data_IF_104214546383
#
_entry.id   IF_104214546383
#
_cell.length_a   1.000
_cell.length_b   1.000
_cell.length_c   1.000
_cell.angle_alpha   90.00
_cell.angle_beta   90.00
_cell.angle_gamma   90.00
#
_symmetry.space_group_name_H-M   'P 1'
#
loop_
_entity.id
_entity.type
_entity.pdbx_description
1 polymer ?
#
# COMPACT_ATOMS: atom_id res chain seq x y z
N UNK A 1 24.90 8.28 -13.82
CA UNK A 1 23.17 7.89 -14.23
C UNK A 1 22.31 9.33 -13.85
N UNK A 2 23.03 10.66 -14.20
CA UNK A 2 21.41 11.47 -13.55
C UNK A 2 20.40 10.89 -13.16
N UNK A 3 20.08 10.77 -11.84
CA UNK A 3 19.35 10.28 -11.71
C UNK A 3 17.48 11.44 -11.69
N UNK A 4 16.87 11.54 -12.71
CA UNK A 4 15.73 11.53 -13.06
C UNK A 4 14.92 11.24 -11.80
N UNK A 5 14.51 12.14 -10.76
CA UNK A 5 13.43 11.69 -10.35
C UNK A 5 11.91 11.26 -11.01
N UNK A 6 11.24 10.41 -10.87
CA UNK A 6 9.99 10.15 -11.67
C UNK A 6 9.22 10.22 -10.81
N UNK A 7 8.08 11.30 -11.35
CA UNK A 7 6.82 11.61 -10.19
C UNK A 7 5.81 10.91 -11.26
N UNK A 8 5.05 10.07 -10.20
CA UNK A 8 4.13 9.24 -10.69
C UNK A 8 2.92 9.75 -10.30
N UNK A 9 1.95 10.20 -10.97
CA UNK A 9 0.01 10.36 -10.53
C UNK A 9 -0.72 9.50 -10.31
N UNK A 10 -0.98 9.26 -9.11
CA UNK A 10 -1.53 8.04 -8.73
C UNK A 10 -3.26 8.15 -8.59
N UNK A 11 -3.89 9.10 -9.26
CA UNK A 11 -5.16 9.34 -9.89
C UNK A 11 -5.72 8.62 -10.94
N UNK A 12 -7.06 7.27 -10.79
CA UNK A 12 -6.95 6.54 -11.08
C UNK A 12 -6.66 5.24 -11.14
N UNK A 13 -5.05 5.03 -10.92
CA UNK A 13 -4.42 3.44 -10.63
C UNK A 13 -4.82 3.29 -9.84
N UNK A 14 -5.17 1.50 -9.91
CA UNK A 14 -5.75 0.66 -9.11
C UNK A 14 -4.30 0.23 -7.95
N UNK A 15 -4.25 1.06 -6.88
CA UNK A 15 -3.41 0.52 -5.76
C UNK A 15 -2.91 -0.83 -5.93
N UNK A 16 -3.07 -1.46 -5.84
CA UNK A 16 -2.56 -2.78 -5.97
C UNK A 16 -1.70 -3.48 -7.11
N UNK A 17 -2.17 -2.65 -8.34
CA UNK A 17 -1.13 -2.96 -9.29
C UNK A 17 -0.10 -1.45 -9.89
N UNK A 18 -0.39 -0.44 -9.04
CA UNK A 18 -0.02 0.90 -8.94
C UNK A 18 2.11 0.57 -8.15
N UNK A 19 1.01 -0.09 -6.77
CA UNK A 19 2.24 -1.01 -5.91
C UNK A 19 3.60 -1.80 -6.65
N UNK A 20 3.12 -2.60 -7.37
CA UNK A 20 3.65 -3.67 -7.88
C UNK A 20 4.57 -3.49 -8.81
N UNK A 21 4.74 -2.35 -9.83
CA UNK A 21 5.13 -1.57 -10.64
C UNK A 21 5.92 -0.61 -9.88
N UNK A 22 5.48 0.13 -8.75
CA UNK A 22 6.50 1.02 -7.91
C UNK A 22 7.53 0.05 -7.31
N UNK A 23 7.45 -0.75 -6.97
CA UNK A 23 8.29 -1.97 -6.51
C UNK A 23 9.19 -2.52 -7.16
N UNK A 24 9.48 -2.56 -8.13
CA UNK A 24 9.94 -3.01 -9.55
C UNK A 24 11.12 -2.28 -9.60
N UNK A 25 10.65 -0.53 -9.80
CA UNK A 25 11.23 0.40 -10.29
C UNK A 25 12.54 0.76 -8.94
N UNK A 26 11.64 0.74 -8.06
CA UNK A 26 12.35 1.02 -6.64
C UNK A 26 13.54 -0.25 -6.32
N UNK A 27 13.51 -1.60 -6.75
CA UNK A 27 14.34 -2.60 -6.60
C UNK A 27 15.47 -2.31 -8.17
N UNK A 28 15.12 -1.67 -8.82
CA UNK A 28 16.22 -1.04 -9.75
C UNK A 28 16.84 0.32 -9.56
N UNK A 29 16.32 0.39 -7.84
CA UNK A 29 17.33 1.85 -7.53
C UNK A 29 17.07 3.17 -8.15
N UNK A 30 15.26 3.25 -9.10
CA UNK A 30 15.11 4.34 -9.20
C UNK A 30 14.13 4.75 -8.18
N UNK A 31 14.52 6.41 -7.98
CA UNK A 31 13.66 7.32 -7.11
C UNK A 31 12.61 7.83 -7.67
N UNK A 32 11.46 7.07 -6.55
CA UNK A 32 10.08 7.45 -7.19
C UNK A 32 9.37 8.14 -6.69
N UNK A 33 8.42 9.22 -6.91
CA UNK A 33 7.68 10.06 -5.78
C UNK A 33 6.60 9.74 -6.77
N UNK A 34 5.27 9.50 -5.29
CA UNK A 34 4.07 9.55 -5.97
C UNK A 34 3.05 10.27 -5.68
N UNK A 35 2.04 11.40 -6.24
CA UNK A 35 1.62 12.23 -6.01
C UNK A 35 0.20 12.73 -6.52
N UNK A 36 -0.67 12.86 -5.17
CA UNK A 36 -2.41 12.82 -5.85
C UNK A 36 -2.72 11.68 -4.92
N UNK A 37 -2.11 10.84 -3.83
CA UNK A 37 -2.44 9.29 -3.42
C UNK A 37 -3.76 9.23 -2.79
N UNK A 38 -4.61 10.56 -2.91
CA UNK A 38 -5.83 10.60 -2.17
C UNK A 38 -6.84 9.87 -3.43
N UNK A 39 -6.17 10.21 -4.82
CA UNK A 39 -7.17 9.71 -5.39
C UNK A 39 -7.12 8.31 -6.67
N UNK A 40 -6.47 7.52 -5.52
CA UNK A 40 -6.26 6.30 -5.88
C UNK A 40 -7.81 5.26 -5.50
N UNK A 41 -7.91 4.30 -6.94
CA UNK A 41 -8.61 3.52 -7.04
C UNK A 41 -8.37 2.33 -5.92
N UNK A 42 -8.86 2.12 -4.95
CA UNK A 42 -8.96 0.81 -4.15
C UNK A 42 -10.15 -0.37 -4.85
N UNK A 43 -9.58 -1.28 -4.93
CA UNK A 43 -10.96 -2.49 -5.41
C UNK A 43 -11.64 -3.04 -4.33
N UNK A 44 -12.92 -3.00 -4.77
CA UNK A 44 -14.65 -2.70 -3.76
C UNK A 44 -15.16 -1.92 -3.21
N UNK A 45 -16.18 -1.81 -2.75
CA UNK A 45 -16.96 -0.56 -2.66
C UNK A 45 -16.82 -0.31 -1.13
N UNK A 46 -17.09 0.94 -0.46
CA UNK A 46 -16.41 1.59 0.41
C UNK A 46 -17.12 0.82 1.87
N UNK A 47 -18.04 0.00 1.83
CA UNK A 47 -18.64 -0.93 2.65
C UNK A 47 -17.29 -1.92 3.04
N UNK A 48 -16.96 -2.48 2.19
CA UNK A 48 -16.52 -3.53 1.44
C UNK A 48 -15.24 -3.45 2.38
N UNK A 49 -14.53 -2.07 2.05
CA UNK A 49 -13.28 -1.35 2.22
C UNK A 49 -13.19 -1.20 3.45
N UNK A 50 -14.55 -0.48 3.98
CA UNK A 50 -14.32 -0.38 5.91
C UNK A 50 -14.62 -1.60 6.66
N UNK A 51 -15.29 -2.73 5.52
CA UNK A 51 -15.01 -4.33 6.90
C UNK A 51 -14.07 -4.73 6.49
N UNK A 52 -13.40 -4.77 5.45
CA UNK A 52 -12.27 -5.37 5.62
C UNK A 52 -10.92 -4.51 6.49
N UNK A 53 -10.77 -3.03 6.83
CA UNK A 53 -10.49 -2.50 7.36
C UNK A 53 -10.69 -2.68 8.86
N UNK A 54 -11.76 -3.05 9.37
CA UNK A 54 -12.28 -3.59 10.85
C UNK A 54 -11.77 -4.90 10.93
N UNK A 55 -12.06 -6.06 9.93
CA UNK A 55 -10.87 -6.78 10.23
C UNK A 55 -10.07 -7.49 10.56
N UNK A 56 -8.72 -6.44 9.83
CA UNK A 56 -7.66 -5.92 10.29
C UNK A 56 -7.20 -5.58 11.56
N UNK A 57 -8.01 -5.05 12.40
CA UNK A 57 -8.92 -3.33 13.55
C UNK A 57 -8.51 -4.98 14.23
N UNK A 58 -9.50 -5.62 14.02
CA UNK A 58 -9.90 -7.16 15.02
C UNK A 58 -8.81 -7.93 15.57
N UNK A 59 -8.17 -8.19 14.70
CA UNK A 59 -7.07 -9.14 14.38
C UNK A 59 -5.67 -8.50 15.12
N UNK A 60 -6.53 -8.25 16.60
CA UNK A 60 -4.54 -8.02 17.58
C UNK A 60 -4.25 -9.12 18.01
N UNK A 61 -3.20 -9.05 18.44
CA UNK A 61 -1.79 -10.02 19.13
C UNK A 61 -2.47 -10.11 20.67
N UNK A 62 -2.79 -11.19 21.23
CA UNK A 62 -2.71 -11.34 22.89
C UNK A 62 -1.98 -11.09 23.52
N UNK A 63 -0.60 -10.50 23.35
CA UNK A 63 -0.08 -10.56 24.02
C UNK A 63 1.00 -8.84 24.14
N UNK A 64 0.65 -8.29 23.08
CA UNK A 64 1.25 -6.80 22.65
C UNK A 64 0.18 -5.95 22.01
N UNK A 65 -0.54 -4.43 22.38
CA UNK A 65 -1.68 -4.54 21.77
C UNK A 65 -0.76 -2.74 21.01
N UNK A 66 0.42 -2.48 20.71
CA UNK A 66 1.22 -1.35 20.19
C UNK A 66 0.83 -1.45 18.79
N UNK A 67 0.62 -2.20 18.24
CA UNK A 67 1.24 -2.39 16.59
C UNK A 67 -0.76 -2.00 15.89
N UNK A 68 -1.10 -1.12 16.01
CA UNK A 68 -2.43 -1.23 15.49
C UNK A 68 -2.48 0.38 15.09
N UNK A 69 -1.45 1.41 15.23
CA UNK A 69 -1.40 2.54 14.77
C UNK A 69 -2.01 2.76 13.11
N UNK A 70 -2.39 3.56 12.78
CA UNK A 70 -2.93 3.72 11.43
C UNK A 70 -2.16 3.63 10.50
N UNK A 71 -1.38 3.83 10.62
CA UNK A 71 0.12 3.75 9.54
C UNK A 71 0.69 2.58 9.45
N UNK A 72 0.53 1.39 10.41
CA UNK A 72 0.93 -0.31 10.02
C UNK A 72 -0.83 -0.83 9.40
N UNK A 73 -1.71 -0.72 9.58
CA UNK A 73 -2.36 -0.95 8.92
C UNK A 73 -1.91 -1.06 6.95
N UNK A 74 -1.27 -0.01 6.62
CA UNK A 74 -1.50 0.15 5.34
C UNK A 74 -0.06 -0.63 4.84
N UNK A 75 0.81 -0.91 5.66
CA UNK A 75 2.13 -1.49 6.00
C UNK A 75 2.06 -2.88 5.88
N UNK A 76 0.91 -3.42 6.96
CA UNK A 76 0.95 -5.07 6.99
C UNK A 76 0.22 -5.69 5.46
N UNK A 77 -0.86 -4.87 5.09
CA UNK A 77 -1.07 -5.30 4.19
C UNK A 77 -0.17 -5.42 2.92
N UNK A 78 0.36 -3.85 2.74
CA UNK A 78 1.30 -4.25 1.93
C UNK A 78 2.56 -5.68 2.09
N UNK A 79 2.88 -5.64 3.53
CA UNK A 79 3.90 -6.73 3.48
C UNK A 79 3.20 -8.79 3.12
N UNK A 80 1.85 -8.72 3.79
CA UNK A 80 1.44 -9.59 3.26
C UNK A 80 0.96 -10.23 1.84
N UNK A 81 0.54 -8.96 1.33
CA UNK A 81 0.01 -9.00 -0.32
C UNK A 81 2.32 -9.08 -1.07
N UNK A 82 3.25 -8.99 -0.33
CA UNK A 82 4.36 -9.22 -1.13
C UNK A 82 4.49 -10.71 -0.15
N UNK A 83 4.24 -11.20 0.42
CA UNK A 83 4.44 -12.92 0.70
C UNK A 83 3.86 -13.85 0.12
N UNK A 84 2.85 -13.35 0.04
CA UNK A 84 1.78 -14.27 -1.09
C UNK A 84 2.24 -13.95 -2.41
N UNK A 85 3.71 -13.15 -3.01
CA UNK A 85 4.05 -13.09 -3.90
C UNK A 85 4.95 -13.87 -4.42
N UNK A 86 6.15 -15.05 -2.87
CA UNK A 86 6.94 -15.63 -3.31
C UNK A 86 6.71 -17.28 -2.95
#
# INVERSE_FOLDING_TARGET
MCSKRVAVDARHHMLGRLASILDKELLNGQKVVVVRCEEICMWGGLVSQKMNLMRFLRERMNTDLAYHSRDDSSQRLSTEWQLLLV
#
